data_IF_995285490339
#
_entry.id   IF_995285490339
#
_cell.length_a   1.000
_cell.length_b   1.000
_cell.length_c   1.000
_cell.angle_alpha   90.00
_cell.angle_beta   90.00
_cell.angle_gamma   90.00
#
_symmetry.space_group_name_H-M   'P 1'
#
loop_
_entity.id
_entity.type
_entity.pdbx_description
1 polymer ?
#
# COMPACT_ATOMS: atom_id res chain seq x y z
N UNK A 1 -10.41 -2.34 8.01
CA UNK A 1 -9.47 -3.10 9.24
C UNK A 1 -9.54 -4.52 8.14
N UNK A 2 -8.49 -5.24 7.74
CA UNK A 2 -8.55 -6.52 7.47
C UNK A 2 -7.58 -7.00 8.40
N UNK A 3 -7.79 -8.72 8.35
CA UNK A 3 -7.38 -10.11 9.22
C UNK A 3 -5.94 -9.57 8.89
N UNK A 4 -4.78 -9.71 9.75
CA UNK A 4 -3.08 -9.62 9.20
C UNK A 4 -3.39 -11.23 8.77
N UNK A 5 -2.59 -10.98 7.11
CA UNK A 5 -2.15 -12.11 6.32
C UNK A 5 -1.28 -12.29 6.10
N UNK A 6 -0.94 -13.62 5.29
CA UNK A 6 0.68 -14.11 5.20
C UNK A 6 1.18 -12.62 4.04
N UNK A 7 2.87 -12.95 3.85
CA UNK A 7 3.35 -11.66 2.83
C UNK A 7 3.52 -12.06 1.49
N UNK A 8 2.64 -14.16 1.65
CA UNK A 8 2.91 -14.58 0.38
C UNK A 8 1.27 -14.05 -0.65
N UNK A 9 0.34 -13.69 -0.57
CA UNK A 9 -0.27 -12.64 -0.65
C UNK A 9 0.57 -11.53 -2.05
N UNK A 10 1.23 -11.26 -1.60
CA UNK A 10 2.15 -9.94 -2.35
C UNK A 10 3.03 -10.58 -2.99
N UNK A 11 3.15 -12.00 -3.51
CA UNK A 11 3.77 -12.95 -4.53
C UNK A 11 5.10 -12.48 -4.50
N UNK A 12 6.12 -11.66 -5.58
CA UNK A 12 7.34 -11.67 -5.60
C UNK A 12 8.24 -10.34 -4.84
N UNK A 13 6.89 -9.62 -3.92
CA UNK A 13 7.42 -8.32 -3.04
C UNK A 13 7.50 -9.45 -1.97
N UNK A 14 7.25 -10.32 -1.33
CA UNK A 14 7.82 -10.91 -0.46
C UNK A 14 9.12 -11.48 -0.08
N UNK A 15 9.68 -11.97 -1.89
CA UNK A 15 11.14 -12.12 -1.45
C UNK A 15 11.43 -11.24 -1.99
N UNK A 16 11.07 -9.97 -2.07
CA UNK A 16 12.29 -8.37 -1.91
C UNK A 16 11.88 -7.78 -0.16
N UNK A 17 11.54 -8.93 0.32
CA UNK A 17 11.16 -8.00 1.67
C UNK A 17 10.69 -9.35 2.64
N UNK A 18 11.50 -10.07 2.63
CA UNK A 18 11.64 -11.87 3.41
C UNK A 18 11.53 -11.32 4.82
N UNK A 19 12.01 -10.10 5.65
CA UNK A 19 11.46 -10.32 6.97
C UNK A 19 10.30 -9.61 7.22
N UNK A 20 10.03 -9.04 6.48
CA UNK A 20 7.98 -9.13 7.01
C UNK A 20 7.27 -10.02 6.49
N UNK A 21 6.46 -10.85 7.06
CA UNK A 21 5.89 -11.78 6.76
C UNK A 21 4.90 -11.81 6.81
N UNK A 22 4.04 -10.66 7.31
CA UNK A 22 2.54 -10.22 7.91
C UNK A 22 2.48 -9.29 7.19
N UNK A 23 1.45 -9.06 6.59
CA UNK A 23 0.54 -7.81 5.72
C UNK A 23 -0.67 -7.43 6.76
N UNK A 24 -0.45 -6.66 7.37
CA UNK A 24 -1.12 -6.15 8.32
C UNK A 24 -2.40 -4.87 8.10
N UNK A 25 -2.09 -4.07 6.72
CA UNK A 25 -3.64 -3.52 6.41
C UNK A 25 -2.71 -2.91 4.58
N UNK A 26 -3.50 -2.07 4.05
CA UNK A 26 -3.09 -1.47 3.00
C UNK A 26 -3.96 -0.34 2.78
N UNK A 27 -3.44 0.78 1.93
CA UNK A 27 -3.83 2.28 1.95
C UNK A 27 -5.09 1.95 0.48
N UNK A 28 -5.85 2.83 0.14
CA UNK A 28 -7.19 3.21 -1.22
C UNK A 28 -5.55 3.68 -1.96
N UNK A 29 -4.72 3.53 -2.03
CA UNK A 29 -4.35 3.86 -3.31
C UNK A 29 -2.68 2.68 -2.90
N UNK A 30 -3.04 1.46 -2.90
CA UNK A 30 -2.01 0.40 -2.87
C UNK A 30 -0.61 0.29 -2.55
N UNK A 31 -0.27 1.21 -1.33
CA UNK A 31 0.66 1.00 -0.43
C UNK A 31 -0.29 0.05 0.65
N UNK A 32 0.85 -1.08 0.80
CA UNK A 32 0.80 -1.78 2.06
C UNK A 32 1.60 -1.52 3.26
N UNK A 33 1.23 -2.21 4.33
CA UNK A 33 1.54 -1.93 5.78
C UNK A 33 1.78 -3.45 6.10
N UNK A 34 3.15 -3.57 6.50
CA UNK A 34 3.86 -4.68 6.95
C UNK A 34 4.36 -4.98 8.02
N UNK A 35 4.22 -6.23 8.57
CA UNK A 35 5.32 -6.20 9.83
C UNK A 35 6.34 -7.96 9.97
N UNK A 36 7.01 -7.60 10.42
CA UNK A 36 8.19 -8.27 10.83
C UNK A 36 8.19 -8.87 12.63
N UNK A 37 7.20 -10.15 12.55
CA UNK A 37 7.00 -10.69 14.06
C UNK A 37 8.41 -10.89 14.93
N UNK A 38 9.50 -11.00 13.90
CA UNK A 38 10.64 -11.88 15.26
C UNK A 38 11.21 -10.37 15.48
N UNK A 39 10.99 -9.47 14.60
CA UNK A 39 11.85 -7.52 15.56
C UNK A 39 10.66 -6.78 16.08
N UNK A 40 9.20 -7.33 15.38
CA UNK A 40 8.06 -6.00 15.83
C UNK A 40 8.36 -5.01 14.62
N UNK A 41 9.07 -5.03 13.96
CA UNK A 41 9.53 -3.85 13.09
C UNK A 41 8.01 -3.62 12.08
N UNK A 42 7.79 -2.45 12.19
CA UNK A 42 6.39 -2.42 10.74
C UNK A 42 6.88 -1.73 9.91
N UNK A 43 6.92 -1.14 8.81
CA UNK A 43 6.71 -1.08 7.33
C UNK A 43 6.12 -0.79 6.45
N UNK A 44 5.95 0.45 5.33
CA UNK A 44 5.18 0.67 4.23
C UNK A 44 6.08 0.63 3.51
N UNK A 45 5.29 -0.75 2.34
CA UNK A 45 5.97 -0.33 1.50
C UNK A 45 4.92 0.29 0.21
N UNK A 46 6.15 0.95 -0.52
CA UNK A 46 5.52 1.32 -1.87
C UNK A 46 5.92 1.55 -3.11
N UNK A 47 5.09 0.64 -3.93
CA UNK A 47 4.83 -0.52 -4.82
C UNK A 47 5.71 0.38 -6.07
N UNK A 48 4.99 1.66 -6.78
CA UNK A 48 5.45 2.61 -7.40
C UNK A 48 6.84 2.37 -7.54
N UNK A 49 7.55 2.89 -6.30
CA UNK A 49 8.79 3.38 -5.92
C UNK A 49 9.67 2.12 -5.57
N UNK A 50 9.11 0.92 -5.79
CA UNK A 50 10.35 -0.24 -5.23
C UNK A 50 11.08 -0.18 -3.91
N UNK A 51 10.02 0.41 -3.29
CA UNK A 51 10.92 0.99 -1.53
C UNK A 51 9.77 0.48 -0.61
N UNK A 52 10.78 0.65 0.59
CA UNK A 52 9.95 0.46 1.50
C UNK A 52 10.48 1.45 3.00
N UNK A 53 9.93 1.98 3.38
CA UNK A 53 10.43 2.52 4.98
C UNK A 53 9.67 1.46 6.42
N UNK A 54 11.03 1.18 6.80
CA UNK A 54 10.67 0.93 7.78
C UNK A 54 10.59 1.93 9.22
N UNK A 55 9.62 1.50 10.25
CA UNK A 55 8.65 2.75 11.48
C UNK A 55 10.10 1.85 12.23
N UNK A 56 10.34 1.10 12.80
CA UNK A 56 10.61 0.24 14.07
C UNK A 56 9.66 -0.32 14.49
N UNK A 57 10.34 -1.08 15.67
CA UNK A 57 9.12 -2.04 16.43
C UNK A 57 8.49 -1.35 16.89
N UNK A 58 7.22 -1.58 17.33
CA UNK A 58 5.95 -1.32 17.86
C UNK A 58 5.04 -2.48 18.48
N UNK A 59 4.50 -2.23 19.44
CA UNK A 59 4.26 -2.97 20.74
C UNK A 59 2.48 -3.85 19.97
N UNK A 60 1.71 -3.12 19.00
CA UNK A 60 0.69 -3.04 18.42
C UNK A 60 0.82 -2.57 16.79
N UNK A 61 -0.35 -3.27 16.23
CA UNK A 61 -1.37 -2.39 14.77
C UNK A 61 -1.05 -0.98 15.44
N UNK A 62 -2.12 -0.70 16.38
CA UNK A 62 -2.62 0.65 16.71
C UNK A 62 -1.39 1.50 17.42
N UNK A 63 -0.41 1.46 17.80
CA UNK A 63 1.03 1.82 18.39
C UNK A 63 1.36 2.37 17.02
N UNK A 64 1.66 1.35 15.85
CA UNK A 64 2.20 1.89 14.52
C UNK A 64 1.46 2.63 13.81
N UNK A 65 -0.12 2.88 13.44
CA UNK A 65 -0.80 3.28 12.99
C UNK A 65 -0.99 5.00 14.15
N UNK A 66 -0.85 5.23 14.88
CA UNK A 66 -0.56 6.76 15.89
C UNK A 66 1.02 6.88 15.74
N UNK A 67 1.99 5.95 14.96
CA UNK A 67 3.35 6.39 14.72
C UNK A 67 3.26 7.18 13.39
N UNK A 68 2.79 6.52 12.41
CA UNK A 68 2.73 6.63 10.98
C UNK A 68 1.84 8.01 11.08
N UNK A 69 0.86 7.97 11.76
CA UNK A 69 -0.21 9.62 11.48
C UNK A 69 0.53 10.90 12.19
N UNK A 70 1.74 10.41 12.45
CA UNK A 70 2.73 11.77 13.46
C UNK A 70 2.98 11.56 12.21
N UNK A 71 4.16 11.20 11.36
CA UNK A 71 5.22 10.93 10.13
C UNK A 71 4.64 12.56 9.27
N UNK A 72 5.68 13.37 9.29
CA UNK A 72 5.17 14.46 7.90
C UNK A 72 5.45 14.04 7.20
N UNK A 73 4.29 14.49 5.98
CA UNK A 73 4.02 14.11 4.83
C UNK A 73 3.33 12.73 4.36
N UNK A 74 3.08 11.67 5.67
CA UNK A 74 2.56 10.76 4.96
C UNK A 74 0.82 10.52 4.99
N UNK A 75 0.51 11.66 5.68
CA UNK A 75 -0.69 11.95 4.97
C UNK A 75 -0.75 12.30 3.71
N UNK A 76 -0.25 13.73 2.94
CA UNK A 76 -0.13 14.07 2.04
C UNK A 76 0.59 13.05 1.01
N UNK A 77 1.22 12.29 1.21
CA UNK A 77 2.12 11.44 0.32
C UNK A 77 1.62 9.69 -0.02
N UNK A 78 0.77 9.11 0.97
CA UNK A 78 0.22 7.56 1.16
C UNK A 78 -1.24 7.90 1.25
N UNK A 79 -2.06 8.79 2.12
CA UNK A 79 -3.67 8.49 2.67
C UNK A 79 -4.13 9.38 1.40
N UNK A 80 -3.35 10.60 1.10
CA UNK A 80 -3.95 11.36 -0.07
C UNK A 80 -5.72 11.99 -0.01
N UNK A 81 -5.86 12.31 1.39
CA UNK A 81 -7.00 12.16 1.66
C UNK A 81 -8.21 12.68 0.73
N UNK A 82 -8.15 14.01 0.27
CA UNK A 82 -8.30 15.21 -1.09
C UNK A 82 -8.94 14.17 -1.72
N UNK A 83 -7.57 13.61 -2.67
CA UNK A 83 -7.10 12.74 -4.03
C UNK A 83 -7.85 11.69 -3.93
N UNK A 84 -8.25 11.06 -2.61
CA UNK A 84 -9.01 9.65 -2.24
C UNK A 84 -10.39 10.10 -2.21
N UNK A 85 -11.05 11.23 -1.58
CA UNK A 85 -12.62 11.82 -2.17
C UNK A 85 -12.57 11.67 -3.69
N UNK A 86 -11.66 13.06 -4.23
CA UNK A 86 -12.20 13.29 -5.46
C UNK A 86 -12.15 11.86 -6.29
N UNK A 87 -11.47 10.64 -6.50
CA UNK A 87 -11.92 9.84 -6.76
C UNK A 87 -13.15 8.84 -6.53
N UNK A 88 -13.11 8.83 -5.45
CA UNK A 88 -14.55 8.23 -5.09
C UNK A 88 -15.38 8.87 -5.03
N UNK A 89 -15.49 10.21 -5.49
CA UNK A 89 -16.52 11.08 -6.19
C UNK A 89 -17.01 10.50 -7.33
N UNK A 90 -16.35 9.82 -8.42
CA UNK A 90 -16.38 9.60 -9.44
C UNK A 90 -16.64 8.28 -9.59
N UNK A 91 -15.69 7.37 -8.90
CA UNK A 91 -16.05 5.61 -8.93
C UNK A 91 -16.78 5.19 -8.14
N UNK A 92 -17.51 6.15 -6.93
CA UNK A 92 -18.08 5.51 -5.88
C UNK A 92 -16.69 4.55 -4.22
N UNK A 93 -17.59 3.83 -3.71
CA UNK A 93 -16.69 3.45 -2.59
C UNK A 93 -16.01 2.12 -2.71
N UNK A 94 -15.11 1.75 -2.02
CA UNK A 94 -14.21 0.77 -2.49
C UNK A 94 -14.92 -0.33 -1.78
N UNK A 95 -14.97 -1.43 -2.04
CA UNK A 95 -15.51 -3.36 -2.28
C UNK A 95 -14.29 -3.52 -0.81
N UNK A 96 -14.57 -4.23 -0.35
CA UNK A 96 -13.58 -5.49 0.66
C UNK A 96 -12.18 -6.02 -0.86
N UNK A 97 -11.23 -5.83 -0.48
CA UNK A 97 -9.85 -5.88 -1.54
C UNK A 97 -9.28 -5.13 -2.41
N UNK A 98 -10.13 -4.08 -2.41
CA UNK A 98 -10.47 -3.07 -3.94
C UNK A 98 -9.69 -1.99 -2.89
N UNK A 99 -8.77 -1.26 -4.36
CA UNK A 99 -8.05 -0.18 -4.00
C UNK A 99 -8.48 0.68 -5.40
N UNK A 100 -7.75 1.97 -5.31
CA UNK A 100 -8.01 3.10 -6.50
C UNK A 100 -6.39 2.96 -7.24
N UNK A 101 -6.33 2.30 -8.76
CA UNK A 101 -5.18 2.11 -9.19
C UNK A 101 -5.23 3.47 -10.44
N UNK A 102 -3.97 4.10 -10.60
CA UNK A 102 -3.94 4.90 -11.90
C UNK A 102 -3.73 4.03 -12.87
N UNK A 103 -4.74 4.95 -14.04
CA UNK A 103 -4.65 4.25 -15.62
C UNK A 103 -4.21 4.84 -16.42
N UNK A 104 -3.09 4.97 -17.28
CA UNK A 104 -1.65 4.25 -17.14
C UNK A 104 -1.18 3.97 -16.12
N UNK A 105 -0.13 3.26 -15.35
CA UNK A 105 0.42 3.39 -14.28
C UNK A 105 1.46 4.24 -14.75
N UNK A 106 2.02 4.88 -13.14
CA UNK A 106 2.80 6.13 -13.40
C UNK A 106 4.30 5.56 -14.37
N UNK A 107 4.65 4.35 -13.91
CA UNK A 107 5.77 3.71 -15.18
C UNK A 107 5.31 3.77 -16.15
N UNK A 108 4.68 3.83 -16.87
CA UNK A 108 3.81 3.76 -18.14
C UNK A 108 3.61 5.48 -18.89
N UNK A 109 4.04 6.45 -17.79
CA UNK A 109 3.74 7.46 -18.16
C UNK A 109 2.66 7.98 -17.90
N UNK A 110 2.04 7.30 -16.84
CA UNK A 110 0.75 7.87 -16.05
C UNK A 110 0.55 9.11 -15.27
N UNK A 111 0.02 9.73 -15.14
CA UNK A 111 -0.47 10.89 -14.30
C UNK A 111 -0.98 11.18 -12.60
N UNK A 112 -1.53 10.46 -12.52
CA UNK A 112 -1.99 10.16 -11.13
C UNK A 112 -3.00 11.11 -10.96
N UNK A 113 -3.60 11.54 -11.75
CA UNK A 113 -4.82 12.30 -11.66
C UNK A 113 -5.67 11.57 -11.41
N UNK A 114 -6.86 12.38 -10.53
CA UNK A 114 -8.20 11.37 -9.91
C UNK A 114 -8.55 10.99 -11.12
N UNK A 115 -9.15 11.73 -12.57
CA UNK A 115 -9.64 11.45 -13.21
C UNK A 115 -9.42 9.93 -14.11
N UNK A 116 -7.81 9.61 -13.51
CA UNK A 116 -7.18 8.36 -14.46
C UNK A 116 -6.81 7.48 -13.38
N UNK A 117 -7.94 7.44 -12.63
CA UNK A 117 -7.97 6.03 -11.97
C UNK A 117 -8.94 5.48 -12.51
N UNK A 118 -8.84 3.89 -11.85
CA UNK A 118 -10.05 2.65 -11.60
C UNK A 118 -10.23 2.30 -10.30
N UNK A 119 -10.80 1.35 -10.41
CA UNK A 119 -10.88 0.44 -9.34
C UNK A 119 -10.19 -1.17 -9.46
N UNK A 120 -9.56 -1.56 -8.95
CA UNK A 120 -9.18 -2.82 -8.85
C UNK A 120 -8.78 -3.72 -7.79
N UNK A 121 -8.59 -4.78 -7.84
CA UNK A 121 -8.21 -5.87 -6.99
C UNK A 121 -6.47 -5.78 -6.01
N UNK A 122 -6.64 -5.76 -4.96
CA UNK A 122 -5.33 -5.17 -4.26
C UNK A 122 -3.91 -6.41 -4.50
N UNK A 123 -4.29 -7.32 -4.80
CA UNK A 123 -3.46 -8.59 -4.41
C UNK A 123 -2.96 -8.79 -6.24
N UNK A 124 -3.89 -8.62 -7.03
CA UNK A 124 -4.08 -8.47 -8.60
C UNK A 124 -2.68 -7.20 -8.85
N UNK A 125 -3.05 -6.02 -8.08
CA UNK A 125 -2.38 -5.22 -8.35
C UNK A 125 -0.56 -5.23 -7.80
N UNK A 126 -0.52 -5.59 -6.44
CA UNK A 126 0.81 -5.90 -6.06
C UNK A 126 1.50 -6.96 -7.04
N UNK A 127 0.71 -7.76 -7.64
CA UNK A 127 1.51 -8.91 -8.70
C UNK A 127 2.06 -8.54 -9.90
N UNK A 128 1.16 -7.19 -10.37
CA UNK A 128 1.04 -6.45 -11.67
C UNK A 128 2.17 -5.20 -11.69
N UNK A 129 2.60 -4.70 -10.75
CA UNK A 129 3.60 -3.78 -10.01
C UNK A 129 4.88 -4.72 -9.88
N UNK A 130 4.68 -5.84 -9.47
CA UNK A 130 5.83 -6.24 -9.11
C UNK A 130 6.63 -6.38 -10.64
N UNK A 131 5.78 -7.00 -11.53
CA UNK A 131 5.89 -7.57 -13.00
C UNK A 131 6.88 -6.05 -13.50
N UNK A 132 6.08 -5.21 -13.09
CA UNK A 132 6.17 -4.01 -14.01
C UNK A 132 7.70 -3.60 -13.39
N UNK A 133 7.99 -3.35 -12.39
CA UNK A 133 9.72 -2.91 -11.61
C UNK A 133 10.24 -4.18 -11.80
N UNK A 134 9.99 -5.37 -12.21
CA UNK A 134 11.06 -6.18 -12.72
C UNK A 134 11.16 -7.32 -11.38
N UNK A 135 10.29 -7.45 -10.57
CA UNK A 135 10.44 -8.56 -9.70
C UNK A 135 10.09 -9.35 -9.86
#
# INVERSE_FOLDING_TARGET
MIVPESHEVLGPWADAFPAYTVVVGYSSLGHFFLHDPASEDYAVLHPFKTAGKSYGAHASIAAFEAAILRDPGFEEYVLRGDHVRAIAARLGPLKPEQIYIPQPYPTLGGTEAPETYDKGDVWVFADLIAQSVGL
#
